data_IF_946423242369
#
_entry.id   IF_946423242369
#
_cell.length_a   1.000
_cell.length_b   1.000
_cell.length_c   1.000
_cell.angle_alpha   90.00
_cell.angle_beta   90.00
_cell.angle_gamma   90.00
#
_symmetry.space_group_name_H-M   'P 1'
#
loop_
_entity.id
_entity.type
_entity.pdbx_description
1 polymer ?
#
# COMPACT_ATOMS: atom_id res chain seq x y z
N UNK A 1 -20.66 -14.13 22.39
CA UNK A 1 -20.46 -13.81 21.22
C UNK A 1 -19.77 -12.63 20.53
N UNK A 2 -18.52 -12.34 20.76
CA UNK A 2 -18.10 -11.19 20.23
C UNK A 2 -18.46 -10.85 18.43
N UNK A 3 -18.94 -9.67 18.14
CA UNK A 3 -18.95 -9.48 16.66
C UNK A 3 -17.98 -8.56 16.50
N UNK A 4 -17.37 -8.40 15.40
CA UNK A 4 -16.33 -7.51 15.03
C UNK A 4 -16.82 -7.04 13.63
N UNK A 5 -16.51 -5.66 12.93
CA UNK A 5 -17.32 -5.33 11.49
C UNK A 5 -15.81 -5.74 11.11
N UNK A 6 -15.29 -6.66 10.50
CA UNK A 6 -14.18 -6.42 9.39
C UNK A 6 -13.99 -5.85 8.56
N UNK A 7 -15.12 -5.10 7.49
CA UNK A 7 -15.21 -4.10 6.64
C UNK A 7 -16.22 -2.97 6.81
N UNK A 8 -16.57 -1.81 6.66
CA UNK A 8 -17.32 -0.82 6.39
C UNK A 8 -16.81 0.10 5.89
N UNK A 9 -17.23 0.74 4.78
CA UNK A 9 -16.96 2.40 4.06
C UNK A 9 -17.76 2.78 3.02
N UNK A 10 -17.41 3.70 2.20
CA UNK A 10 -18.34 4.14 1.31
C UNK A 10 -17.25 4.73 0.61
N UNK A 11 -18.02 4.45 -1.15
CA UNK A 11 -16.38 5.22 -1.88
C UNK A 11 -17.08 6.65 -2.61
N UNK A 12 -15.42 7.60 -2.47
CA UNK A 12 -15.35 8.39 -2.71
C UNK A 12 -16.19 9.16 -4.33
N UNK A 13 -16.17 7.68 -5.24
CA UNK A 13 -16.13 7.87 -6.82
C UNK A 13 -16.66 6.83 -7.35
N UNK A 14 -17.59 6.85 -8.47
CA UNK A 14 -18.36 6.12 -8.92
C UNK A 14 -18.78 6.20 -10.34
N UNK A 15 -19.39 4.93 -10.75
CA UNK A 15 -20.22 4.90 -12.22
C UNK A 15 -21.23 6.07 -12.33
N UNK A 16 -21.33 6.76 -13.23
CA UNK A 16 -22.62 7.54 -13.82
C UNK A 16 -24.05 6.85 -13.42
N UNK A 17 -24.20 5.67 -13.14
CA UNK A 17 -25.06 4.61 -12.22
C UNK A 17 -24.78 4.91 -10.95
N UNK A 18 -23.59 5.26 -10.25
CA UNK A 18 -23.85 5.19 -8.82
C UNK A 18 -23.76 6.89 -7.94
N UNK A 19 -24.49 7.51 -8.17
CA UNK A 19 -24.66 9.03 -7.81
C UNK A 19 -24.28 9.21 -6.37
N UNK A 20 -24.63 7.78 -5.79
CA UNK A 20 -24.38 7.84 -4.19
C UNK A 20 -22.59 7.62 -3.75
N UNK A 21 -21.74 7.24 -4.58
CA UNK A 21 -20.78 7.23 -4.51
C UNK A 21 -19.50 8.82 -5.17
N UNK A 22 -19.76 9.39 -4.42
CA UNK A 22 -19.30 10.99 -3.90
C UNK A 22 -18.16 11.12 -2.66
N UNK A 23 -17.14 12.05 -2.88
CA UNK A 23 -16.57 12.81 -1.90
C UNK A 23 -16.91 13.20 -0.99
N UNK A 24 -18.32 13.60 -1.05
CA UNK A 24 -18.79 14.38 -0.18
C UNK A 24 -19.95 13.10 1.17
N UNK A 25 -20.17 12.07 0.75
CA UNK A 25 -20.43 10.98 1.39
C UNK A 25 -19.70 10.15 1.75
N UNK A 26 -19.07 9.71 0.55
CA UNK A 26 -18.11 9.36 1.49
C UNK A 26 -16.99 9.78 2.92
N UNK A 27 -16.82 11.14 2.86
CA UNK A 27 -16.31 11.78 3.98
C UNK A 27 -17.81 11.72 5.01
N UNK A 28 -18.63 11.91 4.76
CA UNK A 28 -19.96 11.84 5.47
C UNK A 28 -20.17 10.38 7.03
N UNK A 29 -19.96 9.29 5.95
CA UNK A 29 -20.14 8.45 6.68
C UNK A 29 -18.28 7.60 7.35
N UNK A 30 -17.53 7.53 6.48
CA UNK A 30 -16.27 7.31 7.30
C UNK A 30 -15.98 8.15 8.65
N UNK A 31 -16.29 9.49 8.88
CA UNK A 31 -16.02 10.74 9.82
C UNK A 31 -17.04 10.12 10.62
N UNK A 32 -18.40 10.27 10.70
CA UNK A 32 -19.42 10.00 11.40
C UNK A 32 -19.48 8.28 12.11
N UNK A 33 -18.91 7.43 10.99
CA UNK A 33 -18.28 5.42 11.73
C UNK A 33 -16.90 6.34 13.10
N UNK A 34 -16.14 6.84 12.54
CA UNK A 34 -14.81 7.80 13.44
C UNK A 34 -15.34 8.18 14.74
N UNK A 35 -16.56 8.96 14.75
CA UNK A 35 -17.41 9.42 16.15
C UNK A 35 -18.77 8.52 16.45
N UNK A 36 -18.80 7.54 16.05
CA UNK A 36 -19.56 6.63 16.29
C UNK A 36 -18.67 5.46 17.41
N UNK A 37 -17.51 5.23 16.50
CA UNK A 37 -16.61 4.36 17.14
C UNK A 37 -15.85 5.00 18.65
N UNK A 38 -15.57 6.40 18.26
CA UNK A 38 -15.08 7.33 19.40
C UNK A 38 -15.82 7.24 20.96
N UNK A 39 -17.49 6.75 20.60
CA UNK A 39 -18.33 7.31 21.83
C UNK A 39 -18.05 5.72 22.98
N UNK A 40 -17.50 4.66 22.16
CA UNK A 40 -17.53 3.35 23.04
C UNK A 40 -18.61 3.07 23.37
N UNK A 41 -19.43 3.02 22.65
CA UNK A 41 -20.56 2.38 23.11
C UNK A 41 -21.53 1.42 21.80
N UNK A 42 -21.80 0.30 22.41
CA UNK A 42 -22.72 -1.00 21.79
C UNK A 42 -23.39 -0.42 21.02
N UNK A 43 -24.46 -1.71 20.61
CA UNK A 43 -25.44 -1.43 19.35
C UNK A 43 -26.57 -1.39 20.32
N UNK A 44 -28.11 -0.94 19.84
CA UNK A 44 -29.37 -1.46 20.92
C UNK A 44 -29.51 -2.40 21.41
N UNK A 45 -28.99 -3.95 21.05
CA UNK A 45 -29.30 -5.11 20.88
C UNK A 45 -28.34 -5.47 21.91
N UNK A 46 -26.92 -4.36 22.03
CA UNK A 46 -25.65 -5.53 22.38
C UNK A 46 -25.35 -3.62 23.01
N UNK A 47 -25.60 -3.09 24.37
CA UNK A 47 -25.14 -1.48 24.39
C UNK A 47 -24.18 -1.59 25.46
N UNK A 48 -24.04 -3.04 26.35
CA UNK A 48 -22.78 -3.12 26.93
C UNK A 48 -21.36 -3.02 26.23
N UNK A 49 -21.61 -3.61 25.25
CA UNK A 49 -20.04 -4.39 24.27
C UNK A 49 -19.40 -3.48 23.02
N UNK A 50 -18.75 -2.88 23.20
CA UNK A 50 -18.15 -2.32 22.25
C UNK A 50 -17.80 -2.54 21.09
N UNK A 51 -18.44 -1.58 20.02
CA UNK A 51 -18.52 -1.43 18.64
C UNK A 51 -17.14 -1.50 18.24
N UNK A 52 -16.39 -2.53 17.82
CA UNK A 52 -15.22 -2.27 16.91
C UNK A 52 -15.60 -2.54 15.15
N UNK A 53 -14.52 -1.65 14.46
CA UNK A 53 -15.24 -1.65 13.16
C UNK A 53 -13.90 -1.38 12.46
N UNK A 54 -13.25 -2.04 11.33
CA UNK A 54 -12.30 -1.21 10.40
C UNK A 54 -12.89 -0.81 9.19
N UNK A 55 -12.32 0.25 8.69
CA UNK A 55 -12.87 0.85 7.99
C UNK A 55 -11.85 0.23 6.26
N UNK A 56 -12.83 0.33 5.48
CA UNK A 56 -12.48 -0.56 4.24
C UNK A 56 -12.84 0.61 3.41
N UNK A 57 -11.97 1.18 2.73
CA UNK A 57 -9.90 0.91 2.76
C UNK A 57 -8.88 1.80 2.97
N UNK A 58 -7.82 1.30 2.98
CA UNK A 58 -6.52 2.15 3.47
C UNK A 58 -6.69 3.19 2.12
N UNK A 59 -6.30 2.41 0.94
CA UNK A 59 -6.18 2.76 -0.28
C UNK A 59 -7.01 2.57 -1.51
N UNK A 60 -7.15 3.33 -2.20
CA UNK A 60 -7.90 3.52 -3.62
C UNK A 60 -7.22 2.39 -4.03
N UNK A 61 -7.66 1.33 -4.38
CA UNK A 61 -7.11 -0.01 -5.46
C UNK A 61 -7.39 0.25 -6.77
N UNK A 62 -6.81 0.70 -7.07
CA UNK A 62 -6.48 0.64 -9.24
C UNK A 62 -6.98 -0.68 -9.65
N UNK A 63 -6.22 -1.98 -9.19
CA UNK A 63 -6.63 -3.33 -9.95
C UNK A 63 -7.63 -3.21 -9.71
N UNK A 64 -8.75 -3.29 -8.52
CA UNK A 64 -9.96 -3.91 -8.32
C UNK A 64 -10.81 -4.47 -9.39
N UNK A 65 -11.22 -5.51 -9.83
CA UNK A 65 -12.53 -5.69 -10.91
C UNK A 65 -13.56 -5.00 -10.39
N UNK A 66 -14.71 -5.15 -11.47
CA UNK A 66 -16.02 -4.33 -11.09
C UNK A 66 -15.89 -3.08 -10.87
N UNK A 67 -16.96 -2.43 -10.82
CA UNK A 67 -17.38 -0.90 -10.83
C UNK A 67 -16.80 0.64 -10.59
N UNK A 68 -16.51 1.38 -11.07
CA UNK A 68 -15.30 2.16 -10.63
C UNK A 68 -15.32 2.52 -9.32
N UNK A 69 -16.73 2.23 -8.32
CA UNK A 69 -16.79 2.53 -7.07
C UNK A 69 -15.66 1.56 -6.42
N UNK A 70 -15.37 0.43 -6.53
CA UNK A 70 -14.89 -0.55 -6.29
C UNK A 70 -13.33 0.01 -5.67
N UNK A 71 -12.67 0.78 -7.05
CA UNK A 71 -11.43 1.42 -7.09
C UNK A 71 -11.79 2.50 -6.01
N UNK A 72 -12.57 2.80 -5.03
CA UNK A 72 -12.51 4.11 -4.94
C UNK A 72 -13.05 4.58 -3.39
N UNK A 73 -12.86 3.21 -2.63
CA UNK A 73 -13.02 3.07 -1.14
C UNK A 73 -11.87 3.75 -0.28
N UNK A 74 -10.83 3.84 -0.56
CA UNK A 74 -9.49 4.13 0.36
C UNK A 74 -9.78 5.61 0.52
N UNK A 75 -9.05 5.36 2.07
CA UNK A 75 -8.73 7.17 3.16
C UNK A 75 -8.11 8.01 2.12
N UNK A 76 -7.00 7.09 1.21
CA UNK A 76 -5.79 7.40 0.95
C UNK A 76 -5.76 6.88 -0.73
N UNK A 77 -5.00 8.42 -1.76
CA UNK A 77 -4.91 7.86 -3.11
C UNK A 77 -3.33 6.89 -2.87
N UNK A 78 -3.09 5.74 -3.79
CA UNK A 78 -2.04 5.47 -4.35
C UNK A 78 -0.70 6.34 -3.68
N UNK A 79 -0.84 7.40 -3.98
CA UNK A 79 0.38 7.99 -3.47
C UNK A 79 0.65 8.97 -1.82
N UNK A 80 -0.64 8.32 -1.08
CA UNK A 80 -0.51 8.61 -0.17
C UNK A 80 -1.25 9.91 0.37
N UNK A 81 -1.76 10.91 -0.75
CA UNK A 81 -2.84 12.21 -0.48
C UNK A 81 -3.85 11.52 -0.09
N UNK A 82 -4.72 12.58 0.61
CA UNK A 82 -6.08 12.41 0.97
C UNK A 82 -6.97 12.18 -0.04
N UNK A 83 -7.82 11.03 0.09
CA UNK A 83 -9.34 11.20 -1.06
C UNK A 83 -10.01 11.91 -0.62
N UNK A 84 -10.15 12.57 0.69
CA UNK A 84 -10.97 13.19 1.12
C UNK A 84 -10.85 13.65 2.49
N UNK A 85 -11.03 15.11 2.96
CA UNK A 85 -10.80 15.36 4.09
C UNK A 85 -11.92 14.71 5.83
N UNK A 86 -11.14 13.86 5.96
CA UNK A 86 -11.38 13.21 7.13
C UNK A 86 -10.62 13.40 8.71
N UNK A 87 -9.89 14.16 8.50
CA UNK A 87 -9.23 14.83 10.02
C UNK A 87 -7.71 13.95 9.79
N UNK A 88 -7.91 13.43 9.05
CA UNK A 88 -6.15 13.22 8.93
C UNK A 88 -5.07 13.63 7.88
N UNK A 89 -3.97 13.77 8.22
CA UNK A 89 -3.57 14.27 6.94
C UNK A 89 -2.84 13.48 6.17
N UNK A 90 -2.45 14.12 4.53
CA UNK A 90 -1.78 12.68 3.68
C UNK A 90 -0.27 12.13 4.68
N UNK A 91 0.13 11.21 4.03
CA UNK A 91 1.00 10.32 4.38
C UNK A 91 2.22 11.03 4.05
N UNK A 92 3.24 10.73 4.83
CA UNK A 92 4.53 11.18 4.35
C UNK A 92 5.14 10.05 4.40
N UNK A 93 6.13 10.34 3.07
CA UNK A 93 7.36 9.47 2.81
C UNK A 93 7.95 8.83 3.38
N UNK A 94 8.38 8.15 3.72
CA UNK A 94 9.53 7.21 4.72
C UNK A 94 10.65 7.72 4.07
N UNK A 95 11.29 8.70 4.92
CA UNK A 95 12.80 8.69 5.34
C UNK A 95 13.51 7.41 5.57
N UNK A 96 13.15 6.41 5.56
CA UNK A 96 13.76 4.90 5.54
C UNK A 96 14.39 5.01 3.90
N UNK A 97 16.34 4.59 3.62
CA UNK A 97 16.97 4.76 2.20
C UNK A 97 16.14 3.71 1.51
N UNK A 98 15.54 3.71 -0.03
CA UNK A 98 15.21 2.87 -0.64
C UNK A 98 16.41 1.37 -1.03
N UNK A 99 16.23 0.77 -0.19
CA UNK A 99 16.84 -0.77 -0.27
C UNK A 99 16.82 -1.09 -1.41
N UNK A 100 17.07 0.05 -2.32
CA UNK A 100 17.41 -0.47 -3.76
C UNK A 100 18.88 -1.44 -4.26
N UNK A 101 18.71 -2.24 -3.25
CA UNK A 101 20.76 -3.17 -3.89
C UNK A 101 19.50 -4.15 -4.89
N UNK A 102 19.31 -2.94 -6.24
CA UNK A 102 18.90 -3.75 -7.52
C UNK A 102 19.64 -4.67 -7.93
N UNK A 103 18.39 -6.27 -7.86
CA UNK A 103 18.81 -7.21 -8.62
C UNK A 103 19.83 -7.43 -9.70
N UNK A 104 20.05 -6.53 -10.54
CA UNK A 104 20.81 -5.79 -11.35
C UNK A 104 22.04 -5.96 -11.41
N UNK A 105 22.73 -4.89 -10.72
CA UNK A 105 23.54 -4.36 -9.90
C UNK A 105 24.82 -5.93 -9.47
N UNK A 106 24.20 -6.82 -8.46
CA UNK A 106 24.62 -7.79 -8.17
C UNK A 106 25.01 -8.63 -9.10
N UNK A 107 23.99 -8.93 -10.42
CA UNK A 107 24.39 -9.78 -11.66
C UNK A 107 25.82 -8.92 -12.17
N UNK A 108 26.11 -7.61 -12.51
CA UNK A 108 27.27 -7.00 -13.04
C UNK A 108 28.18 -6.95 -12.36
N UNK A 109 28.46 -7.30 -11.00
CA UNK A 109 29.67 -6.97 -10.42
C UNK A 109 29.57 -8.66 -10.01
N UNK A 110 29.21 -9.82 -10.03
CA UNK A 110 29.17 -11.02 -10.53
C UNK A 110 30.33 -11.45 -11.01
N UNK A 111 29.45 -11.20 -12.68
CA UNK A 111 30.29 -11.47 -14.13
C UNK A 111 31.28 -10.25 -14.22
N UNK A 112 31.29 -9.30 -13.78
CA UNK A 112 32.47 -8.27 -14.23
C UNK A 112 33.95 -8.88 -13.24
N UNK A 113 33.68 -9.56 -11.93
CA UNK A 113 34.45 -10.28 -10.89
C UNK A 113 35.40 -11.54 -11.62
N UNK A 114 34.45 -12.41 -12.32
CA UNK A 114 34.86 -13.69 -12.89
C UNK A 114 35.29 -13.33 -14.46
N UNK A 115 35.06 -12.72 -14.83
CA UNK A 115 36.17 -12.17 -16.30
C UNK A 115 37.30 -11.95 -15.66
N UNK A 116 37.38 -10.88 -15.18
CA UNK A 116 39.32 -10.17 -14.83
C UNK A 116 39.97 -10.87 -14.31
N UNK A 117 39.56 -12.28 -13.56
CA UNK A 117 40.21 -13.54 -13.31
C UNK A 117 40.43 -14.45 -13.86
N UNK A 118 39.72 -14.77 -14.62
CA UNK A 118 39.76 -15.48 -16.03
C UNK A 118 41.33 -15.00 -16.61
N UNK A 119 41.07 -13.93 -17.14
CA UNK A 119 42.33 -13.50 -18.28
C UNK A 119 43.31 -13.21 -17.42
N UNK A 120 43.88 -12.67 -15.97
CA UNK A 120 44.41 -12.83 -15.23
C UNK A 120 45.52 -14.25 -15.16
N UNK A 121 44.59 -15.33 -14.70
CA UNK A 121 44.66 -16.79 -14.98
C UNK A 121 45.92 -17.04 -16.11
N UNK A 122 44.87 -16.66 -16.95
CA UNK A 122 44.90 -17.04 -18.48
C UNK A 122 46.58 -16.18 -18.67
N UNK A 123 46.65 -14.86 -18.68
CA UNK A 123 47.80 -14.49 -19.14
C UNK A 123 49.44 -14.66 -18.18
N UNK A 124 49.24 -15.11 -16.97
CA UNK A 124 50.29 -15.66 -16.07
C UNK A 124 50.56 -17.02 -16.85
N UNK A 125 49.53 -17.91 -17.04
CA UNK A 125 49.95 -19.50 -17.53
C UNK A 125 50.61 -18.93 -19.18
N UNK A 126 50.46 -18.13 -19.49
CA UNK A 126 51.13 -18.16 -21.03
C UNK A 126 52.32 -17.47 -20.89
N UNK A 127 52.59 -16.29 -19.81
CA UNK A 127 53.62 -16.16 -19.56
C UNK A 127 55.11 -17.10 -18.82
N UNK A 128 54.37 -18.01 -17.89
CA UNK A 128 55.09 -19.11 -18.00
C UNK A 128 55.12 -20.32 -18.36
N UNK A 129 54.94 -20.42 -19.76
CA UNK A 129 54.48 -20.93 -21.04
C UNK A 129 55.96 -20.53 -22.13
N UNK A 130 56.22 -19.76 -22.29
CA UNK A 130 57.45 -18.47 -23.12
C UNK A 130 58.07 -18.19 -22.42
N UNK A 131 57.97 -18.51 -20.98
CA UNK A 131 59.89 -18.75 -20.17
C UNK A 131 60.45 -19.82 -20.52
N UNK A 132 60.26 -20.91 -20.65
CA UNK A 132 61.02 -22.30 -21.79
C UNK A 132 61.11 -22.06 -22.71
#
# INVERSE_FOLDING_TARGET
>A
MEVIITETGWASHGDQNEPAATPKNARTYNYNLRKRLAKRKGTPLRPKMMLKAYIFALFNENSKPGASSEKNYGLFKADGSISYEIGFSGLKSSSAPSSLLSFKEFRAQALFGTYLSVFTISATVLLLLLRL
#
